data_IF_259408131775
#
_entry.id   IF_259408131775
#
_cell.length_a   1.000
_cell.length_b   1.000
_cell.length_c   1.000
_cell.angle_alpha   90.00
_cell.angle_beta   90.00
_cell.angle_gamma   90.00
#
_symmetry.space_group_name_H-M   'P 1'
#
loop_
_entity.id
_entity.type
_entity.pdbx_description
1 polymer ?
#
# COMPACT_ATOMS: atom_id res chain seq x y z
N UNK A 1 -0.37 16.03 10.25
CA UNK A 1 -0.03 15.90 8.75
C UNK A 1 -1.02 15.66 7.72
N UNK A 2 -1.24 15.88 6.53
CA UNK A 2 -2.56 15.74 5.89
C UNK A 2 -1.84 14.99 4.59
N UNK A 3 -2.74 13.86 4.17
CA UNK A 3 -2.13 13.62 2.67
C UNK A 3 -1.81 14.51 2.02
N UNK A 4 -0.95 14.51 1.18
CA UNK A 4 -0.52 15.47 0.21
C UNK A 4 0.06 17.07 0.83
N UNK A 5 0.34 16.79 2.14
CA UNK A 5 1.12 18.19 2.52
C UNK A 5 2.47 17.71 2.38
N UNK A 6 3.10 18.71 1.85
CA UNK A 6 4.46 19.01 1.11
C UNK A 6 5.18 19.21 2.84
N UNK A 7 6.27 18.00 2.74
CA UNK A 7 6.69 18.36 4.02
C UNK A 7 8.41 18.65 3.42
N UNK A 8 9.28 18.54 2.73
CA UNK A 8 10.27 18.79 2.20
C UNK A 8 10.40 19.23 1.17
N UNK A 9 11.33 20.32 0.81
CA UNK A 9 11.39 20.92 -0.88
C UNK A 9 12.87 20.52 -0.63
N UNK A 10 13.21 19.77 -1.76
CA UNK A 10 14.71 19.96 -2.27
C UNK A 10 15.31 20.71 -3.35
N UNK A 11 16.15 21.29 -3.49
CA UNK A 11 17.40 21.86 -4.62
C UNK A 11 16.71 21.27 -6.10
N UNK A 12 15.98 21.65 -6.50
CA UNK A 12 15.45 21.12 -7.88
C UNK A 12 15.75 21.88 -9.42
N UNK A 13 16.63 23.08 -8.86
CA UNK A 13 16.89 24.34 -10.12
C UNK A 13 17.41 22.87 -11.52
N UNK A 14 18.06 22.18 -11.37
CA UNK A 14 18.21 21.07 -12.61
C UNK A 14 17.30 20.68 -13.10
N UNK A 15 16.47 20.20 -12.11
CA UNK A 15 14.76 19.15 -13.05
C UNK A 15 14.26 20.05 -13.00
N UNK A 16 14.04 21.57 -12.53
CA UNK A 16 13.46 22.50 -13.53
C UNK A 16 13.47 22.66 -14.85
N UNK A 17 14.96 23.07 -15.04
CA UNK A 17 15.33 22.69 -16.44
C UNK A 17 15.38 22.05 -17.15
N UNK A 18 15.29 20.71 -16.70
CA UNK A 18 15.30 19.57 -17.36
C UNK A 18 13.97 19.42 -17.66
N UNK A 19 12.90 19.55 -16.94
CA UNK A 19 11.75 19.85 -17.27
C UNK A 19 11.12 20.95 -18.14
N UNK A 20 11.67 22.01 -17.96
CA UNK A 20 11.28 23.19 -18.92
C UNK A 20 11.85 22.47 -20.36
N UNK A 21 13.24 22.38 -20.40
CA UNK A 21 13.58 21.70 -21.49
C UNK A 21 12.54 20.93 -22.39
N UNK A 22 12.35 19.61 -21.72
CA UNK A 22 11.53 18.76 -22.75
C UNK A 22 9.89 19.33 -22.70
N UNK A 23 9.21 19.98 -22.10
CA UNK A 23 7.89 20.92 -22.44
C UNK A 23 8.48 21.69 -23.69
N UNK A 24 9.63 22.33 -24.33
CA UNK A 24 10.24 22.77 -25.11
C UNK A 24 9.72 22.36 -26.39
N UNK A 25 10.70 20.89 -26.21
CA UNK A 25 10.55 19.89 -27.08
C UNK A 25 9.40 19.29 -27.67
N UNK A 26 8.69 19.12 -26.73
CA UNK A 26 6.87 18.98 -26.50
C UNK A 26 6.64 19.75 -27.65
N UNK A 27 6.22 21.32 -27.69
CA UNK A 27 5.56 22.20 -27.84
C UNK A 27 6.31 22.10 -29.38
N UNK A 28 7.56 22.27 -29.25
CA UNK A 28 8.39 22.10 -30.95
C UNK A 28 7.43 21.10 -31.70
N UNK A 29 7.66 19.82 -31.31
CA UNK A 29 6.74 18.43 -31.88
C UNK A 29 5.39 18.67 -32.24
N UNK A 30 4.70 19.23 -31.17
CA UNK A 30 3.39 19.85 -31.35
C UNK A 30 3.33 20.81 -32.43
N UNK A 31 4.00 21.56 -32.29
CA UNK A 31 4.33 22.60 -33.65
C UNK A 31 4.16 21.92 -35.16
N UNK A 32 5.27 20.96 -34.83
CA UNK A 32 5.42 20.31 -36.65
C UNK A 32 4.12 19.15 -36.64
N UNK A 33 3.76 19.47 -36.29
CA UNK A 33 2.41 18.35 -36.33
C UNK A 33 1.21 19.27 -37.10
N UNK A 34 0.96 20.24 -36.35
CA UNK A 34 0.69 21.41 -37.06
C UNK A 34 0.82 22.16 -38.26
N UNK A 35 1.95 21.96 -38.55
CA UNK A 35 2.66 22.78 -39.88
C UNK A 35 1.96 21.28 -41.10
N UNK A 36 2.00 20.16 -40.48
CA UNK A 36 1.69 19.30 -41.79
C UNK A 36 0.40 19.25 -41.91
N UNK A 37 -0.39 19.42 -40.90
CA UNK A 37 -1.69 19.88 -41.28
C UNK A 37 -2.49 20.89 -41.62
N UNK A 38 -1.89 22.11 -41.13
CA UNK A 38 -2.68 23.65 -41.63
C UNK A 38 -1.98 23.79 -42.74
N UNK A 39 -0.13 23.50 -42.92
CA UNK A 39 0.60 24.37 -44.09
C UNK A 39 0.27 23.07 -45.21
N UNK A 40 1.38 22.30 -44.77
CA UNK A 40 1.96 21.08 -46.00
C UNK A 40 0.50 20.59 -46.58
N UNK A 41 -0.54 19.99 -45.80
CA UNK A 41 -1.81 19.32 -46.55
C UNK A 41 -2.08 20.39 -47.55
N UNK A 42 -3.07 21.75 -47.19
CA UNK A 42 -3.36 22.74 -48.08
C UNK A 42 -2.83 22.87 -49.53
N UNK A 43 -1.37 22.84 -49.37
CA UNK A 43 -0.28 23.43 -50.26
C UNK A 43 0.13 22.33 -51.18
N UNK A 44 -0.27 20.86 -50.93
CA UNK A 44 -0.45 19.49 -51.55
C UNK A 44 -1.25 19.63 -52.33
N UNK A 45 -2.24 20.05 -51.38
CA UNK A 45 -4.15 19.86 -52.10
C UNK A 45 -3.71 20.93 -53.60
N UNK A 46 -3.39 21.92 -53.37
CA UNK A 46 -3.46 23.01 -54.34
C UNK A 46 -2.70 22.73 -55.40
N UNK A 47 -0.97 22.16 -55.43
CA UNK A 47 -0.47 21.42 -56.14
C UNK A 47 -1.05 20.36 -57.15
N UNK A 48 -1.88 19.99 -56.22
CA UNK A 48 -2.64 18.67 -56.71
C UNK A 48 -3.58 19.23 -57.84
N UNK A 49 -4.22 20.42 -57.84
CA UNK A 49 -5.03 20.97 -58.49
C UNK A 49 -4.78 21.49 -59.81
N UNK A 50 -3.42 22.28 -59.30
CA UNK A 50 -2.88 22.74 -60.82
C UNK A 50 -2.64 21.70 -61.71
N UNK A 51 -1.79 20.25 -61.18
CA UNK A 51 -1.55 19.44 -61.91
C UNK A 51 -2.51 18.67 -62.52
N UNK A 52 -3.81 18.99 -62.31
CA UNK A 52 -4.46 18.13 -63.01
C UNK A 52 -5.13 19.64 -64.06
N UNK A 53 -5.17 20.74 -63.47
CA UNK A 53 -5.79 21.37 -65.09
C UNK A 53 -4.73 21.28 -66.01
N UNK A 54 -3.66 21.21 -65.40
CA UNK A 54 -2.18 21.25 -66.82
C UNK A 54 -2.60 19.71 -67.18
N UNK A 55 -3.07 18.42 -66.82
CA UNK A 55 -3.47 17.71 -67.35
C UNK A 55 -4.82 16.87 -68.34
N UNK A 56 -5.61 18.42 -67.62
CA UNK A 56 -6.68 18.08 -68.25
C UNK A 56 -6.68 19.43 -70.35
N UNK A 57 -5.55 20.47 -69.62
CA UNK A 57 -5.33 21.23 -70.97
C UNK A 57 -4.63 20.34 -71.65
N UNK A 58 -3.88 19.48 -71.73
CA UNK A 58 -2.87 18.67 -72.60
C UNK A 58 -3.60 17.61 -73.27
N UNK A 59 -4.39 16.92 -71.81
CA UNK A 59 -5.43 15.65 -73.02
C UNK A 59 -6.19 16.16 -73.55
N UNK A 60 -6.61 17.42 -73.55
CA UNK A 60 -7.43 17.83 -74.66
C UNK A 60 -6.89 18.67 -76.03
N UNK A 61 -5.76 18.93 -75.96
CA UNK A 61 -4.84 19.01 -76.75
C UNK A 61 -4.27 17.53 -77.47
N UNK A 62 -4.17 16.96 -76.63
CA UNK A 62 -3.35 15.32 -77.12
C UNK A 62 -5.19 14.43 -78.32
N UNK A 63 -6.25 14.76 -78.03
CA UNK A 63 -7.60 14.21 -78.11
C UNK A 63 -7.64 15.12 -79.41
N UNK A 64 -7.56 16.20 -79.74
CA UNK A 64 -7.64 17.15 -80.82
C UNK A 64 -6.91 16.40 -81.76
N UNK A 65 -4.94 16.96 -81.27
CA UNK A 65 -4.29 16.12 -82.07
C UNK A 65 -4.33 15.17 -83.12
N UNK A 66 -4.74 14.00 -82.10
CA UNK A 66 -5.30 12.31 -82.96
C UNK A 66 -6.64 12.27 -83.70
N UNK A 67 -7.29 13.16 -83.61
CA UNK A 67 -7.98 13.20 -84.19
C UNK A 67 -7.70 13.78 -85.82
N UNK A 68 -6.92 14.80 -85.32
CA UNK A 68 -6.27 15.54 -86.87
C UNK A 68 -4.99 14.47 -87.58
N UNK A 69 -4.89 13.65 -86.73
CA UNK A 69 -3.91 12.98 -87.45
C UNK A 69 -4.37 11.69 -87.61
N UNK A 70 -5.54 11.08 -87.58
CA UNK A 70 -6.24 10.33 -88.20
C UNK A 70 -6.71 10.52 -89.73
N UNK A 71 -6.64 12.25 -89.70
CA UNK A 71 -7.11 12.52 -91.04
C UNK A 71 -6.09 13.11 -92.32
N UNK A 72 -4.94 12.85 -91.65
CA UNK A 72 -3.87 13.42 -92.04
C UNK A 72 -3.19 14.83 -92.20
N UNK A 73 -3.63 15.64 -91.14
CA UNK A 73 -3.66 16.60 -91.28
C UNK A 73 -2.37 17.29 -90.19
N UNK A 74 -2.03 16.40 -89.69
CA UNK A 74 -0.73 16.54 -88.34
C UNK A 74 0.70 16.01 -88.46
N UNK A 75 1.68 16.26 -88.38
CA UNK A 75 2.92 15.15 -88.74
C UNK A 75 2.86 14.25 -87.65
N UNK A 76 3.27 13.48 -87.57
CA UNK A 76 3.43 11.77 -86.50
C UNK A 76 4.60 12.71 -85.32
N UNK A 77 5.41 12.88 -85.81
CA UNK A 77 6.45 13.92 -84.53
C UNK A 77 6.01 14.75 -83.94
N UNK A 78 4.75 15.99 -84.60
CA UNK A 78 4.06 16.60 -84.00
C UNK A 78 3.45 15.60 -82.46
N UNK A 79 2.28 14.76 -83.32
CA UNK A 79 1.72 14.37 -82.41
C UNK A 79 2.82 13.70 -81.05
N UNK A 80 3.52 12.86 -81.04
CA UNK A 80 4.58 12.35 -80.70
C UNK A 80 4.99 13.24 -79.10
N UNK A 81 5.45 14.23 -80.25
CA UNK A 81 5.54 15.90 -79.17
C UNK A 81 4.58 16.05 -77.59
N UNK A 82 3.01 16.03 -78.37
CA UNK A 82 2.12 16.22 -77.66
C UNK A 82 1.55 15.10 -77.15
N UNK A 83 1.97 13.82 -77.21
CA UNK A 83 1.95 12.65 -76.66
C UNK A 83 3.20 12.97 -75.44
N UNK A 84 3.88 12.82 -75.36
CA UNK A 84 4.94 13.01 -74.20
C UNK A 84 4.28 14.44 -73.22
N UNK A 85 4.20 15.62 -73.82
CA UNK A 85 3.78 16.54 -73.00
C UNK A 85 2.40 16.11 -71.91
N UNK A 86 1.65 15.61 -72.98
CA UNK A 86 0.31 14.49 -71.51
C UNK A 86 0.76 13.88 -70.69
N UNK A 87 2.16 12.94 -71.13
CA UNK A 87 2.83 11.87 -70.43
C UNK A 87 3.66 12.34 -69.15
N UNK A 88 4.33 13.62 -69.32
CA UNK A 88 5.08 14.59 -68.22
C UNK A 88 3.72 14.66 -67.51
N UNK A 89 2.57 15.66 -67.84
CA UNK A 89 1.37 16.09 -67.40
C UNK A 89 0.81 14.72 -66.24
N UNK A 90 0.84 13.67 -66.79
CA UNK A 90 -0.04 12.43 -66.01
C UNK A 90 1.19 11.91 -64.95
N UNK A 91 2.57 12.61 -64.83
CA UNK A 91 3.19 11.94 -63.98
C UNK A 91 3.16 13.00 -62.99
N UNK A 92 3.41 14.17 -63.29
CA UNK A 92 3.06 15.62 -62.24
C UNK A 92 2.08 15.12 -61.07
N UNK A 93 0.98 14.73 -62.20
CA UNK A 93 -0.31 14.25 -61.00
C UNK A 93 -0.03 13.26 -60.35
N UNK A 94 0.50 12.43 -60.80
CA UNK A 94 0.56 10.74 -60.16
C UNK A 94 1.92 11.30 -58.61
N UNK A 95 2.55 11.93 -58.84
CA UNK A 95 3.38 12.78 -57.65
C UNK A 95 3.01 13.63 -57.23
N UNK A 96 1.94 14.30 -57.18
CA UNK A 96 1.15 15.30 -56.20
C UNK A 96 0.20 14.25 -55.69
N UNK A 97 -0.21 13.33 -56.17
CA UNK A 97 -0.93 12.50 -55.37
C UNK A 97 -0.37 11.81 -54.35
N UNK A 98 1.32 11.22 -54.73
CA UNK A 98 2.06 10.36 -53.73
C UNK A 98 2.66 11.39 -53.09
N UNK A 99 2.59 12.74 -53.11
CA UNK A 99 2.67 13.96 -51.97
C UNK A 99 1.24 13.84 -50.83
N UNK A 100 0.55 13.50 -51.19
CA UNK A 100 -1.04 13.95 -50.42
C UNK A 100 -0.80 12.69 -49.37
N UNK A 101 -0.33 11.45 -49.93
CA UNK A 101 -0.71 10.33 -49.16
C UNK A 101 0.02 9.99 -48.21
N UNK A 102 1.74 11.02 -48.67
CA UNK A 102 2.28 10.79 -47.63
C UNK A 102 1.97 11.71 -46.00
N UNK A 103 1.34 12.58 -46.34
CA UNK A 103 1.03 13.85 -45.27
C UNK A 103 -0.39 13.88 -44.98
N UNK A 104 -1.38 12.60 -45.50
CA UNK A 104 -2.39 12.71 -45.12
C UNK A 104 -2.73 11.80 -43.85
N UNK A 105 -3.94 11.38 -43.12
CA UNK A 105 -4.14 10.58 -42.32
C UNK A 105 -3.74 9.07 -42.57
N UNK A 106 -2.74 8.24 -41.77
CA UNK A 106 -2.14 7.27 -42.00
C UNK A 106 -0.96 7.03 -43.19
N UNK A 107 -0.44 8.75 -43.54
CA UNK A 107 0.56 8.74 -44.19
C UNK A 107 1.97 8.55 -43.34
N UNK A 108 2.66 8.16 -43.95
CA UNK A 108 4.19 8.17 -43.28
C UNK A 108 4.63 9.77 -43.07
N UNK A 109 4.83 10.51 -43.50
CA UNK A 109 5.15 12.09 -43.08
C UNK A 109 4.34 12.58 -41.91
N UNK A 110 2.98 12.14 -42.05
CA UNK A 110 1.96 12.71 -40.49
C UNK A 110 2.28 11.46 -39.56
N UNK A 111 2.43 10.78 -39.80
CA UNK A 111 2.98 8.99 -38.72
C UNK A 111 4.17 9.04 -38.05
N UNK A 112 5.09 9.76 -38.79
CA UNK A 112 6.24 10.24 -38.29
C UNK A 112 6.40 11.58 -37.13
N UNK A 113 6.05 12.39 -37.93
CA UNK A 113 5.81 13.72 -36.84
C UNK A 113 4.90 13.40 -35.57
N UNK A 114 4.10 12.53 -35.70
CA UNK A 114 3.11 11.94 -34.53
C UNK A 114 3.97 11.16 -33.83
N UNK A 115 4.98 10.38 -34.50
CA UNK A 115 5.55 9.73 -33.52
C UNK A 115 6.64 10.38 -32.46
N UNK A 116 7.01 11.38 -33.14
CA UNK A 116 8.07 12.26 -32.60
C UNK A 116 7.36 12.80 -31.57
N UNK A 117 6.12 13.44 -31.65
CA UNK A 117 5.37 13.97 -30.52
C UNK A 117 5.11 13.22 -29.47
N UNK A 118 4.95 11.87 -30.03
CA UNK A 118 4.45 10.83 -28.57
C UNK A 118 5.99 11.00 -28.12
N UNK A 119 6.74 10.81 -28.65
CA UNK A 119 8.13 10.63 -28.27
C UNK A 119 8.42 11.78 -27.21
N UNK A 120 8.12 13.18 -27.93
CA UNK A 120 8.52 13.95 -26.73
C UNK A 120 7.94 14.37 -25.41
N UNK A 121 6.66 13.64 -25.86
CA UNK A 121 5.74 14.36 -24.59
C UNK A 121 5.82 12.76 -23.15
N UNK A 122 5.92 11.53 -23.86
CA UNK A 122 6.93 10.88 -23.24
C UNK A 122 8.27 11.23 -22.18
N UNK A 123 9.12 11.71 -22.80
CA UNK A 123 10.18 12.69 -22.37
C UNK A 123 9.67 13.76 -20.92
N UNK A 124 9.06 14.25 -21.78
CA UNK A 124 8.49 15.55 -20.87
C UNK A 124 7.66 15.03 -20.04
N UNK A 125 7.12 14.24 -19.71
CA UNK A 125 6.02 13.56 -18.48
C UNK A 125 7.22 13.06 -18.01
N UNK A 126 8.16 12.13 -17.98
CA UNK A 126 9.24 11.31 -17.68
C UNK A 126 10.37 12.75 -16.45
N UNK A 127 10.32 14.14 -17.38
CA UNK A 127 11.32 15.16 -16.76
C UNK A 127 10.62 15.86 -15.45
N UNK A 128 8.90 15.75 -15.70
CA UNK A 128 8.19 16.06 -14.36
C UNK A 128 7.88 15.71 -13.61
N UNK A 129 7.81 13.85 -13.60
CA UNK A 129 7.54 13.10 -12.56
C UNK A 129 8.94 13.45 -11.88
N UNK A 130 10.51 13.24 -11.81
CA UNK A 130 11.30 13.40 -11.83
C UNK A 130 11.36 15.00 -11.14
N UNK A 131 10.65 15.94 -11.24
CA UNK A 131 11.24 16.93 -10.64
C UNK A 131 9.83 16.87 -9.21
N UNK A 132 8.55 16.48 -9.60
CA UNK A 132 7.73 16.20 -8.37
C UNK A 132 8.72 15.46 -7.40
N UNK A 133 10.06 14.32 -7.75
CA UNK A 133 10.57 13.97 -6.36
C UNK A 133 11.40 14.87 -5.65
N UNK A 134 11.53 16.01 -6.24
CA UNK A 134 11.89 17.39 -5.44
C UNK A 134 11.33 17.60 -4.13
N UNK A 135 9.45 17.28 -4.26
CA UNK A 135 8.59 17.67 -3.09
C UNK A 135 8.03 16.52 -2.57
N UNK A 136 9.08 16.10 -1.15
CA UNK A 136 8.56 15.18 -0.35
C UNK A 136 7.18 15.38 0.28
N UNK A 137 5.68 14.51 -0.13
CA UNK A 137 5.18 15.24 0.60
C UNK A 137 4.30 13.90 1.55
N UNK A 138 3.63 14.17 2.73
CA UNK A 138 2.66 13.02 3.37
C UNK A 138 1.95 12.04 2.34
N UNK A 139 2.52 10.68 2.43
CA UNK A 139 1.56 9.58 1.53
C UNK A 139 0.26 9.39 2.55
N UNK A 140 -0.13 9.80 3.55
CA UNK A 140 -1.32 9.71 3.91
C UNK A 140 -1.21 10.90 5.32
N UNK A 141 -2.42 10.56 5.91
CA UNK A 141 -2.99 11.86 7.55
C UNK A 141 -1.80 10.54 8.29
N UNK A 142 -2.08 11.67 8.94
CA UNK A 142 -0.74 11.06 10.40
C UNK A 142 0.12 11.84 11.26
N UNK A 143 0.59 11.45 12.33
CA UNK A 143 1.48 12.41 13.03
C UNK A 143 3.11 12.33 12.65
N UNK A 144 3.94 12.99 12.31
CA UNK A 144 5.12 13.24 12.27
C UNK A 144 5.81 12.97 13.99
N UNK A 145 6.53 11.64 14.00
CA UNK A 145 7.58 11.39 15.01
C UNK A 145 8.57 11.93 15.11
N UNK A 146 9.46 12.10 14.09
CA UNK A 146 10.74 12.47 14.27
C UNK A 146 11.37 13.01 12.66
N UNK A 147 12.36 13.92 13.04
CA UNK A 147 12.53 14.45 11.40
C UNK A 147 14.52 14.61 11.95
N UNK A 148 15.13 13.85 10.89
CA UNK A 148 15.93 13.38 10.86
C UNK A 148 16.67 14.27 9.82
N UNK A 149 16.54 15.85 9.37
CA UNK A 149 17.15 16.43 8.49
C UNK A 149 16.99 18.03 8.86
N UNK A 150 17.95 18.63 8.40
CA UNK A 150 17.70 19.94 8.81
C UNK A 150 18.22 20.63 7.36
N UNK A 151 17.60 21.90 7.30
CA UNK A 151 17.99 23.07 6.13
C UNK A 151 19.01 23.30 5.91
N UNK A 152 19.03 22.92 4.73
CA UNK A 152 20.91 22.96 3.56
C UNK A 152 21.38 21.56 4.06
N UNK A 153 20.92 20.96 4.73
CA UNK A 153 21.72 19.49 4.52
C UNK A 153 21.67 18.66 3.17
N UNK A 154 22.60 17.57 3.32
CA UNK A 154 22.22 17.00 1.92
C UNK A 154 22.18 16.13 1.59
N UNK A 155 20.86 15.65 0.96
CA UNK A 155 20.58 14.01 1.03
C UNK A 155 20.38 13.26 -0.22
N UNK A 156 20.46 11.92 0.34
CA UNK A 156 21.38 10.76 -1.04
C UNK A 156 20.17 9.87 -0.61
N UNK A 157 19.66 9.27 -1.57
CA UNK A 157 18.46 8.16 -2.40
C UNK A 157 18.72 7.36 -0.99
N UNK A 158 17.71 6.88 -0.63
CA UNK A 158 17.61 5.84 0.61
C UNK A 158 17.53 5.62 1.79
N UNK A 159 18.10 7.44 2.30
CA UNK A 159 18.05 8.06 3.83
C UNK A 159 17.06 8.30 4.03
N UNK A 160 16.66 7.97 5.77
CA UNK A 160 15.15 8.25 5.82
C UNK A 160 15.34 9.76 6.30
N UNK A 161 14.10 10.59 5.83
CA UNK A 161 13.94 12.18 5.98
C UNK A 161 13.49 12.36 7.13
N UNK A 162 12.04 11.61 7.24
CA UNK A 162 11.32 11.51 8.39
C UNK A 162 10.26 10.33 8.66
N UNK A 163 9.98 10.48 9.85
CA UNK A 163 9.13 9.17 10.29
C UNK A 163 8.02 9.72 10.52
N UNK A 164 6.86 9.04 10.10
CA UNK A 164 5.42 9.13 10.33
C UNK A 164 4.76 8.31 10.40
N UNK A 165 4.10 8.37 11.47
CA UNK A 165 3.06 7.36 12.17
C UNK A 165 1.64 7.59 11.55
N UNK A 166 0.85 6.75 11.11
CA UNK A 166 -0.24 7.02 9.93
C UNK A 166 -1.13 6.77 11.15
N UNK A 167 -2.29 7.76 10.91
CA UNK A 167 -3.64 7.90 11.82
C UNK A 167 -3.91 6.43 11.78
N UNK A 168 -4.84 5.87 12.24
CA UNK A 168 -5.41 4.48 12.43
C UNK A 168 -5.66 3.90 14.14
N UNK A 169 -5.93 2.90 14.00
CA UNK A 169 -6.28 2.08 15.13
C UNK A 169 -5.01 1.79 16.02
N UNK A 170 -4.64 2.27 17.05
CA UNK A 170 -3.20 1.72 18.23
C UNK A 170 -3.39 0.12 18.31
N UNK A 171 -1.95 -0.25 17.90
CA UNK A 171 -1.95 -1.58 18.29
C UNK A 171 -0.74 -1.70 18.82
N UNK A 172 -0.97 -2.56 19.91
CA UNK A 172 -0.10 -3.25 20.96
C UNK A 172 0.32 -4.81 19.90
N UNK A 173 1.86 -4.52 19.95
CA UNK A 173 2.72 -5.93 19.53
C UNK A 173 3.21 -6.81 20.90
N UNK A 174 3.15 -7.35 20.92
CA UNK A 174 3.67 -8.72 22.20
C UNK A 174 4.23 -9.54 21.40
N UNK A 175 6.02 -10.07 21.86
CA UNK A 175 6.15 -11.59 22.08
C UNK A 175 5.75 -12.78 22.67
N UNK A 176 5.32 -13.20 22.40
CA UNK A 176 4.34 -14.62 22.98
C UNK A 176 5.44 -15.60 23.18
N UNK A 177 5.67 -16.22 23.77
CA UNK A 177 6.22 -17.61 24.44
C UNK A 177 5.94 -18.98 23.44
N UNK A 178 5.96 -19.72 22.88
CA UNK A 178 5.53 -20.49 21.86
C UNK A 178 4.77 -21.28 23.05
N UNK A 179 5.09 -22.36 24.20
CA UNK A 179 4.24 -22.77 25.46
C UNK A 179 2.88 -21.93 26.04
N UNK A 180 2.70 -20.60 25.48
CA UNK A 180 2.28 -20.09 26.18
C UNK A 180 1.46 -19.55 24.81
N UNK A 181 1.00 -19.96 24.17
CA UNK A 181 0.36 -19.69 22.72
C UNK A 181 -0.96 -20.65 22.35
N UNK A 182 -0.46 -21.67 22.37
CA UNK A 182 -2.05 -22.67 22.63
C UNK A 182 -3.02 -21.98 23.36
N UNK A 183 -3.10 -20.75 25.04
CA UNK A 183 -4.16 -20.41 25.52
C UNK A 183 -4.31 -18.86 24.85
N UNK A 184 -3.68 -18.14 23.72
CA UNK A 184 -4.05 -17.29 23.54
C UNK A 184 -5.32 -17.47 22.46
N UNK A 185 -6.42 -16.67 22.33
CA UNK A 185 -7.02 -16.73 20.87
C UNK A 185 -7.95 -15.30 20.48
N UNK A 186 -7.76 -15.49 19.18
CA UNK A 186 -8.53 -13.85 19.06
C UNK A 186 -9.90 -13.49 19.54
N UNK A 187 -9.75 -12.39 19.79
CA UNK A 187 -10.94 -12.00 20.51
C UNK A 187 -10.72 -11.76 22.19
N UNK A 188 -9.91 -12.79 22.60
CA UNK A 188 -9.78 -12.41 24.36
C UNK A 188 -9.40 -10.83 24.28
N UNK A 189 -9.55 -10.97 25.68
CA UNK A 189 -9.51 -9.16 26.03
C UNK A 189 -8.15 -9.00 27.21
N UNK A 190 -7.55 -8.20 27.14
CA UNK A 190 -6.39 -8.31 27.99
C UNK A 190 -6.30 -6.63 28.66
N UNK A 191 -6.12 -6.57 30.02
CA UNK A 191 -5.77 -5.53 30.90
C UNK A 191 -4.59 -5.09 30.34
N UNK A 192 -4.37 -3.87 30.05
CA UNK A 192 -3.06 -3.03 29.84
C UNK A 192 -2.79 -1.58 30.51
N UNK A 193 -1.30 -1.41 31.15
CA UNK A 193 -0.85 -0.54 31.70
C UNK A 193 0.11 -0.64 30.91
N UNK A 194 0.54 1.28 30.68
CA UNK A 194 1.85 1.67 30.45
C UNK A 194 2.71 1.60 31.13
N UNK A 195 4.14 1.13 31.28
CA UNK A 195 4.96 1.73 32.08
C UNK A 195 5.19 2.86 32.63
N UNK A 196 5.07 3.68 32.00
CA UNK A 196 5.16 5.17 32.85
C UNK A 196 4.07 5.53 33.68
N UNK A 197 2.49 4.88 33.38
CA UNK A 197 2.05 5.10 33.77
C UNK A 197 0.84 3.71 34.80
N UNK A 198 1.56 3.25 35.73
CA UNK A 198 1.55 1.92 36.16
C UNK A 198 -0.37 1.79 36.92
N UNK A 199 -0.79 2.72 37.44
CA UNK A 199 -2.11 3.02 37.84
C UNK A 199 -2.82 3.01 37.15
N UNK A 200 -2.57 3.21 35.40
CA UNK A 200 -3.79 3.87 34.75
C UNK A 200 -3.92 2.69 33.97
N UNK A 201 -5.11 1.90 34.07
CA UNK A 201 -5.72 0.37 32.89
C UNK A 201 -6.36 0.73 31.95
N UNK A 202 -6.30 0.49 30.65
CA UNK A 202 -7.18 0.32 30.02
C UNK A 202 -6.98 -1.18 29.29
N UNK A 203 -8.10 -1.22 28.36
CA UNK A 203 -8.52 -2.38 27.66
C UNK A 203 -8.01 -2.36 25.63
N UNK A 204 -7.33 -3.60 25.61
CA UNK A 204 -7.17 -4.29 24.49
C UNK A 204 -7.63 -5.83 24.09
N UNK A 205 -7.84 -5.70 22.75
CA UNK A 205 -8.49 -7.12 22.27
C UNK A 205 -6.88 -7.75 21.53
N UNK A 206 -7.27 -8.81 21.40
CA UNK A 206 -6.76 -10.00 20.72
C UNK A 206 -7.07 -9.83 19.50
N UNK A 207 -6.14 -9.15 18.31
CA UNK A 207 -6.52 -9.18 17.04
C UNK A 207 -6.43 -9.98 15.78
N UNK A 208 -4.71 -10.30 16.21
CA UNK A 208 -4.51 -11.52 15.69
C UNK A 208 -3.10 -11.81 16.03
N UNK A 209 -2.70 -13.22 15.36
CA UNK A 209 -1.84 -13.73 15.93
C UNK A 209 -1.00 -14.28 14.97
N UNK A 210 0.38 -14.11 14.91
CA UNK A 210 1.19 -14.58 13.83
C UNK A 210 1.33 -16.31 13.53
N UNK A 211 0.68 -16.63 12.30
CA UNK A 211 1.21 -17.94 12.64
C UNK A 211 2.44 -18.69 12.01
N UNK A 212 3.48 -17.57 11.96
CA UNK A 212 4.77 -17.81 12.17
C UNK A 212 5.55 -18.04 13.36
N UNK A 213 6.25 -18.51 13.47
CA UNK A 213 7.40 -18.47 15.29
C UNK A 213 8.69 -18.04 15.12
N UNK A 214 8.83 -17.10 15.79
CA UNK A 214 10.18 -16.47 15.66
C UNK A 214 10.94 -17.46 15.96
N UNK A 215 11.93 -18.57 15.28
CA UNK A 215 12.62 -19.58 15.66
C UNK A 215 14.03 -19.04 16.25
N UNK A 216 14.62 -18.05 16.61
CA UNK A 216 15.35 -16.93 17.65
C UNK A 216 15.28 -17.03 18.88
N UNK A 217 14.10 -16.57 18.87
CA UNK A 217 13.13 -16.13 19.78
C UNK A 217 12.60 -17.45 20.47
N UNK A 218 12.38 -18.28 20.21
CA UNK A 218 10.71 -19.22 20.28
C UNK A 218 9.45 -18.36 20.78
N UNK A 219 9.26 -17.45 19.99
CA UNK A 219 8.02 -16.63 20.33
C UNK A 219 7.30 -16.26 19.09
N UNK A 220 5.70 -16.15 19.05
CA UNK A 220 5.10 -15.88 18.30
C UNK A 220 4.85 -14.09 18.98
N UNK A 221 4.56 -13.37 17.54
CA UNK A 221 4.35 -12.27 17.71
C UNK A 221 2.24 -12.07 17.43
N UNK A 222 2.05 -11.31 18.94
CA UNK A 222 0.52 -11.18 19.02
C UNK A 222 0.47 -9.71 18.90
N UNK A 223 -0.55 -9.35 18.18
CA UNK A 223 -1.06 -7.91 18.10
C UNK A 223 -2.28 -7.71 18.61
N UNK A 224 -2.51 -6.08 19.75
CA UNK A 224 -3.92 -6.36 19.76
C UNK A 224 -4.15 -5.02 19.77
N UNK A 225 -5.60 -5.08 19.43
CA UNK A 225 -6.51 -3.46 19.24
C UNK A 225 -6.72 -2.93 20.01
N UNK A 226 -6.40 -1.47 20.71
CA UNK A 226 -6.78 -1.23 21.76
C UNK A 226 -7.95 -0.04 21.43
N UNK A 227 -9.44 -0.27 21.63
CA UNK A 227 -10.61 0.18 21.80
C UNK A 227 -10.87 1.92 21.57
N UNK A 228 -9.79 2.13 22.89
CA UNK A 228 -10.13 3.62 23.50
C UNK A 228 -9.06 4.16 24.04
N UNK A 229 -7.98 4.58 23.26
CA UNK A 229 -6.25 4.92 23.37
C UNK A 229 -6.50 5.82 24.31
N UNK A 230 -6.18 6.16 25.71
CA UNK A 230 -5.89 7.07 26.65
C UNK A 230 -4.73 7.78 25.97
N UNK A 231 -5.69 9.47 26.38
CA UNK A 231 -4.44 10.50 25.15
C UNK A 231 -3.03 10.45 25.91
N UNK A 232 -2.81 9.78 26.96
CA UNK A 232 -1.31 9.85 27.50
C UNK A 232 -0.56 9.16 26.74
N UNK A 233 -0.96 7.86 26.34
CA UNK A 233 -0.43 6.43 25.42
C UNK A 233 0.20 7.21 23.95
N UNK A 234 1.48 6.90 23.86
CA UNK A 234 2.34 7.16 23.11
C UNK A 234 2.77 5.97 22.43
N UNK A 235 3.58 6.43 20.98
CA UNK A 235 3.72 5.05 20.20
C UNK A 235 5.24 4.84 20.67
N UNK A 236 5.66 3.62 20.47
CA UNK A 236 6.73 2.97 21.02
C UNK A 236 6.68 2.77 22.66
N UNK A 237 5.66 3.56 23.41
CA UNK A 237 5.83 2.93 24.81
C UNK A 237 5.81 1.32 25.27
N UNK A 238 6.38 1.65 26.44
CA UNK A 238 6.28 0.15 26.85
C UNK A 238 5.42 -0.39 27.56
N UNK A 239 4.68 -1.44 27.54
CA UNK A 239 2.97 -1.61 28.29
C UNK A 239 3.46 -3.55 28.72
N UNK A 240 2.87 -3.42 29.56
CA UNK A 240 2.32 -4.61 30.44
C UNK A 240 0.83 -4.91 30.32
N UNK A 241 1.00 -6.12 29.69
CA UNK A 241 -0.34 -6.95 29.08
C UNK A 241 -0.56 -7.96 30.21
N UNK A 242 -1.66 -7.78 30.61
CA UNK A 242 -2.50 -8.99 31.37
C UNK A 242 -3.40 -9.72 30.32
N UNK A 243 -3.30 -10.27 29.93
CA UNK A 243 -4.26 -11.49 28.82
C UNK A 243 -5.39 -12.40 29.80
N UNK A 244 -6.19 -12.31 29.89
CA UNK A 244 -7.56 -13.28 30.43
C UNK A 244 -7.35 -14.63 29.46
N UNK A 245 -6.96 -15.34 29.94
CA UNK A 245 -7.20 -16.93 29.18
C UNK A 245 -8.06 -17.85 29.56
N UNK A 246 -8.91 -17.17 30.41
CA UNK A 246 -10.22 -18.27 31.09
C UNK A 246 -10.92 -17.39 32.09
N UNK A 247 -12.05 -17.39 32.27
CA UNK A 247 -12.87 -16.92 32.78
C UNK A 247 -13.92 -17.87 33.22
N UNK A 248 -14.07 -18.14 34.29
CA UNK A 248 -15.29 -19.31 35.06
C UNK A 248 -15.84 -18.41 36.19
N UNK A 249 -17.33 -18.44 35.73
CA UNK A 249 -18.63 -17.67 36.95
C UNK A 249 -18.60 -18.91 37.81
N UNK A 250 -19.53 -18.76 39.02
CA UNK A 250 -19.94 -19.77 39.95
C UNK A 250 -19.16 -20.85 40.02
N UNK A 251 -18.06 -20.91 40.75
CA UNK A 251 -17.22 -21.62 40.94
C UNK A 251 -16.70 -21.68 42.43
N UNK A 252 -16.33 -23.32 43.31
CA UNK A 252 -15.77 -22.99 44.09
C UNK A 252 -14.32 -23.23 44.19
N UNK A 253 -13.47 -22.40 45.13
CA UNK A 253 -12.11 -22.00 45.38
C UNK A 253 -11.95 -21.11 46.48
N UNK A 254 -10.69 -22.08 46.64
CA UNK A 254 -9.83 -21.59 47.54
C UNK A 254 -8.38 -21.46 47.65
N UNK A 255 -8.22 -20.15 48.54
CA UNK A 255 -6.52 -19.75 48.40
C UNK A 255 -5.45 -21.02 48.06
N UNK A 256 -4.56 -20.57 47.78
CA UNK A 256 -3.33 -21.50 47.27
C UNK A 256 -2.59 -22.44 48.56
N UNK A 257 -2.40 -21.30 49.38
CA UNK A 257 -1.88 -22.10 51.15
C UNK A 257 -2.54 -22.53 51.66
N UNK A 258 -4.27 -23.36 50.96
CA UNK A 258 -5.11 -23.94 51.90
C UNK A 258 -5.29 -25.48 51.10
N UNK A 259 -4.89 -25.55 50.10
CA UNK A 259 -3.98 -27.26 49.07
C UNK A 259 -3.19 -27.89 49.65
N UNK A 260 -2.75 -28.65 50.30
CA UNK A 260 -1.72 -29.52 50.21
C UNK A 260 -1.38 -30.30 48.95
N UNK A 261 -0.36 -30.79 48.78
CA UNK A 261 0.02 -31.40 47.36
C UNK A 261 -0.72 -31.11 46.38
N UNK A 262 -1.00 -30.08 45.89
CA UNK A 262 -1.47 -29.58 44.79
C UNK A 262 -1.01 -29.75 43.45
N UNK A 263 0.57 -29.44 43.32
CA UNK A 263 1.41 -30.59 42.13
C UNK A 263 1.24 -31.85 42.14
N UNK A 264 0.29 -32.31 43.00
CA UNK A 264 0.47 -34.30 43.23
C UNK A 264 -0.61 -34.70 42.75
N UNK A 265 -0.54 -35.75 41.84
CA UNK A 265 -1.31 -36.49 41.70
C UNK A 265 -2.85 -37.01 42.27
N UNK A 266 -2.62 -36.30 43.48
CA UNK A 266 -3.84 -36.80 44.46
C UNK A 266 -3.64 -35.28 45.94
N UNK A 267 -4.12 -34.55 45.14
CA UNK A 267 -4.10 -33.20 46.56
C UNK A 267 -5.30 -33.06 47.16
N UNK A 268 -5.22 -32.53 48.17
CA UNK A 268 -6.08 -32.64 49.72
C UNK A 268 -6.21 -31.53 49.99
N UNK A 269 -7.27 -31.27 50.85
CA UNK A 269 -7.34 -30.13 52.05
C UNK A 269 -7.91 -30.67 53.02
N UNK A 270 -7.01 -29.70 54.15
CA UNK A 270 -8.25 -30.71 55.80
C UNK A 270 -9.39 -29.60 56.17
N UNK A 271 -10.40 -29.93 56.04
CA UNK A 271 -11.35 -29.66 56.75
C UNK A 271 -12.00 -29.90 58.31
N UNK A 272 -12.75 -28.95 59.00
CA UNK A 272 -13.22 -29.24 59.71
C UNK A 272 -14.80 -30.00 59.56
N UNK A 273 -15.12 -31.01 60.53
CA UNK A 273 -16.15 -31.57 60.57
C UNK A 273 -16.35 -32.01 62.17
N UNK A 274 -17.78 -31.60 62.35
CA UNK A 274 -17.73 -31.92 63.93
C UNK A 274 -16.56 -32.16 64.62
N UNK A 275 -16.19 -30.85 64.42
CA UNK A 275 -14.92 -29.91 65.93
C UNK A 275 -13.40 -30.99 65.69
N UNK A 276 -13.35 -31.77 64.66
CA UNK A 276 -12.19 -32.26 64.52
C UNK A 276 -11.73 -31.96 62.66
N UNK A 277 -10.31 -32.08 62.87
CA UNK A 277 -9.76 -31.77 61.56
C UNK A 277 -9.87 -33.24 60.71
N UNK A 278 -10.55 -33.20 59.40
CA UNK A 278 -10.65 -34.28 58.72
C UNK A 278 -9.40 -34.05 57.31
N UNK A 279 -8.96 -34.69 56.50
CA UNK A 279 -8.45 -34.95 55.38
C UNK A 279 -9.47 -35.17 53.85
N UNK A 280 -9.56 -34.40 53.00
CA UNK A 280 -10.09 -34.55 52.23
C UNK A 280 -9.69 -34.48 50.83
N UNK A 281 -9.88 -35.26 50.12
CA UNK A 281 -9.08 -35.18 48.37
C UNK A 281 -9.73 -34.49 48.01
N UNK A 282 -9.45 -33.72 46.63
CA UNK A 282 -9.99 -32.94 46.25
C UNK A 282 -9.61 -33.11 44.53
N UNK A 283 -10.58 -32.53 43.73
CA UNK A 283 -9.88 -32.53 42.27
C UNK A 283 -9.88 -30.81 42.03
N UNK A 284 -9.17 -30.40 41.53
CA UNK A 284 -8.07 -29.01 41.16
C UNK A 284 -8.73 -29.08 39.70
N UNK A 285 -9.52 -27.87 39.51
CA UNK A 285 -9.38 -27.25 38.15
C UNK A 285 -8.25 -26.11 37.66
N UNK A 286 -8.39 -25.19 37.35
CA UNK A 286 -7.42 -23.92 37.08
C UNK A 286 -7.03 -23.11 38.22
N UNK A 287 -5.53 -22.91 37.85
CA UNK A 287 -4.35 -22.42 39.17
C UNK A 287 -4.51 -21.09 38.79
N UNK A 288 -4.96 -20.12 40.02
CA UNK A 288 -4.34 -18.83 39.59
C UNK A 288 -3.38 -18.96 40.51
N UNK A 289 -2.76 -17.54 40.63
CA UNK A 289 -1.56 -17.02 41.50
C UNK A 289 -1.92 -17.12 42.80
N UNK A 290 -3.32 -16.31 43.63
CA UNK A 290 -3.50 -16.67 44.51
C UNK A 290 -4.70 -17.51 45.03
N UNK A 291 -5.47 -18.11 43.89
CA UNK A 291 -6.68 -19.17 44.45
C UNK A 291 -6.86 -20.26 43.03
N UNK A 292 -6.77 -21.57 43.95
CA UNK A 292 -7.20 -22.87 43.08
C UNK A 292 -8.81 -23.16 42.76
N UNK A 293 -8.89 -23.05 41.65
CA UNK A 293 -10.34 -24.08 41.69
C UNK A 293 -10.68 -25.18 42.22
N UNK A 294 -11.95 -25.50 42.75
CA UNK A 294 -12.35 -27.04 43.14
C UNK A 294 -13.63 -27.14 42.69
N UNK A 295 -13.11 -28.35 41.88
CA UNK A 295 -14.25 -29.18 41.20
C UNK A 295 -14.67 -29.96 41.56
N UNK A 296 -14.60 -30.66 42.87
CA UNK A 296 -14.91 -31.63 43.70
C UNK A 296 -14.22 -32.25 45.05
N UNK A 297 -14.89 -32.14 45.92
CA UNK A 297 -14.44 -32.70 47.33
C UNK A 297 -14.55 -31.83 48.75
N UNK A 298 -14.85 -30.82 48.38
CA UNK A 298 -15.35 -29.83 49.22
C UNK A 298 -16.63 -29.26 48.93
N UNK A 299 -17.51 -28.66 50.06
CA UNK A 299 -18.95 -28.43 49.61
C UNK A 299 -18.86 -26.88 49.97
N UNK A 300 -19.78 -25.90 49.53
CA UNK A 300 -19.68 -24.65 49.90
C UNK A 300 -19.61 -24.43 51.34
N UNK A 301 -19.52 -23.31 52.00
CA UNK A 301 -19.52 -22.96 53.30
C UNK A 301 -18.27 -24.00 54.07
N UNK A 302 -17.54 -24.83 53.33
CA UNK A 302 -16.80 -25.99 54.22
C UNK A 302 -15.87 -24.81 55.03
N UNK A 303 -15.34 -25.33 56.00
CA UNK A 303 -14.25 -24.91 56.84
C UNK A 303 -13.08 -24.86 57.01
N UNK A 304 -11.64 -24.69 56.01
CA UNK A 304 -10.73 -25.21 55.70
C UNK A 304 -9.84 -24.65 56.18
N UNK A 305 -8.76 -25.87 56.92
CA UNK A 305 -7.23 -25.14 57.68
C UNK A 305 -6.31 -25.38 56.24
N UNK A 306 -5.47 -23.22 56.72
CA UNK A 306 -4.42 -23.55 55.81
C UNK A 306 -3.51 -24.74 56.45
N UNK A 307 -2.72 -24.71 55.18
CA UNK A 307 -1.44 -25.45 55.13
C UNK A 307 -0.15 -25.12 55.73
N UNK A 308 -0.70 -23.98 55.89
CA UNK A 308 0.77 -23.48 57.58
C UNK A 308 0.31 -23.74 59.11
N UNK A 309 -0.73 -24.21 58.63
CA UNK A 309 -1.23 -24.73 60.07
C UNK A 309 -0.68 -26.27 60.45
N UNK A 310 -0.02 -26.29 61.81
CA UNK A 310 0.59 -27.53 61.95
C UNK A 310 -0.49 -28.65 62.37
N UNK A 311 -1.66 -28.47 61.94
CA UNK A 311 -2.74 -29.41 62.30
C UNK A 311 -2.74 -30.56 61.58
N UNK A 312 -2.81 -31.88 62.65
CA UNK A 312 -3.11 -33.06 61.75
C UNK A 312 -4.64 -33.83 61.96
N UNK A 313 -4.62 -34.71 61.10
CA UNK A 313 -6.08 -35.38 60.43
C UNK A 313 -6.04 -36.07 61.89
N UNK A 314 -7.38 -35.72 62.48
CA UNK A 314 -7.83 -36.24 63.69
C UNK A 314 -8.31 -35.18 64.98
N UNK A 315 -7.26 -33.91 65.30
CA UNK A 315 -7.31 -33.58 66.12
C UNK A 315 -8.24 -32.51 66.47
N UNK A 316 -8.89 -32.20 67.59
CA UNK A 316 -10.16 -31.10 67.68
C UNK A 316 -9.72 -29.94 67.73
N UNK A 317 -10.07 -29.30 66.70
CA UNK A 317 -9.88 -27.88 66.08
C UNK A 317 -11.77 -27.04 66.60
N UNK A 318 -11.22 -25.45 66.93
CA UNK A 318 -12.30 -25.00 66.70
C UNK A 318 -11.94 -23.98 65.70
N UNK A 319 -12.91 -23.76 64.97
CA UNK A 319 -12.91 -22.29 63.98
C UNK A 319 -12.44 -21.03 64.73
N UNK A 320 -11.37 -20.22 64.39
CA UNK A 320 -11.45 -18.86 65.12
C UNK A 320 -12.41 -17.82 64.08
N UNK A 321 -13.08 -17.03 64.49
CA UNK A 321 -13.88 -16.28 63.96
C UNK A 321 -13.01 -15.86 62.99
N UNK A 322 -13.56 -15.17 61.70
CA UNK A 322 -12.96 -14.34 61.03
C UNK A 322 -12.57 -13.30 61.52
#
# INVERSE_FOLDING_TARGET
VRQGQPLILLRADELQNAAAQAQAAEAQAKARVRQVNELSLPQALEAERSAQASLLGTQQIYDRTNALLAKGFVTRAYFDEVTRNRDVARTEVAAAQTQIRSIRAGGSGLAAATADLQQARANSAAAQSRLGYATIAAPRDGTLISRSVERGAVVIPGATLMLLSPGGEMQIVLQIDERNLSRIAIGQTARVSADAYPQAHFTAKVAYINPGIDIARASATVKLTVTDPPAYLRQNMTVSVDIATARRTDILSLPGNAVRDALTPSPWVMVIENGRAVRRPVRLGLQGDQRIVILGGVAEGAQVIPATSEVVAGDRVKAAAP
#
